data_IF_119947791817
#
_entry.id   IF_119947791817
#
_cell.length_a   1.000
_cell.length_b   1.000
_cell.length_c   1.000
_cell.angle_alpha   90.00
_cell.angle_beta   90.00
_cell.angle_gamma   90.00
#
_symmetry.space_group_name_H-M   'P 1'
#
loop_
_entity.id
_entity.type
_entity.pdbx_description
1 polymer ?
#
# COMPACT_ATOMS: atom_id res chain seq x y z
N UNK A 1 -38.32 -6.48 -12.69
CA UNK A 1 -37.21 -5.51 -12.44
C UNK A 1 -37.55 -3.99 -12.28
N UNK A 2 -37.18 -3.53 -10.94
CA UNK A 2 -37.79 -2.27 -10.70
C UNK A 2 -36.28 -1.45 -10.80
N UNK A 3 -36.68 -0.70 -11.87
CA UNK A 3 -35.34 0.28 -12.57
C UNK A 3 -34.86 1.11 -11.25
N UNK A 4 -35.26 1.75 -10.37
CA UNK A 4 -35.18 1.98 -9.07
C UNK A 4 -34.39 1.74 -8.34
N UNK A 5 -34.59 0.30 -8.30
CA UNK A 5 -33.97 -0.89 -7.32
C UNK A 5 -32.77 -0.87 -7.93
N UNK A 6 -32.68 -1.15 -9.45
CA UNK A 6 -31.11 -1.22 -9.98
C UNK A 6 -30.11 -0.30 -10.46
N UNK A 7 -30.42 0.90 -10.44
CA UNK A 7 -29.81 2.07 -10.50
C UNK A 7 -29.15 2.53 -9.15
N UNK A 8 -29.64 2.31 -7.92
CA UNK A 8 -29.04 2.56 -6.56
C UNK A 8 -27.94 0.80 -6.40
N UNK A 9 -28.26 -0.03 -6.92
CA UNK A 9 -27.07 -1.49 -7.00
C UNK A 9 -25.70 -0.48 -7.63
N UNK A 10 -26.24 0.31 -8.83
CA UNK A 10 -25.09 0.47 -9.84
C UNK A 10 -24.62 1.45 -9.04
N UNK A 11 -24.84 2.04 -8.46
CA UNK A 11 -24.33 3.62 -7.30
C UNK A 11 -23.55 2.92 -6.28
N UNK A 12 -23.75 1.92 -6.12
CA UNK A 12 -22.95 1.48 -4.47
C UNK A 12 -21.80 0.71 -5.55
N UNK A 13 -21.52 0.12 -6.43
CA UNK A 13 -20.67 -0.36 -7.26
C UNK A 13 -19.60 0.15 -7.62
N UNK A 14 -19.99 1.10 -8.15
CA UNK A 14 -19.29 2.32 -8.49
C UNK A 14 -18.54 3.04 -7.70
N UNK A 15 -19.04 3.08 -6.31
CA UNK A 15 -18.13 3.67 -5.12
C UNK A 15 -17.11 2.65 -4.45
N UNK A 16 -17.61 1.23 -4.36
CA UNK A 16 -16.59 0.56 -4.30
C UNK A 16 -15.07 0.70 -5.19
N UNK A 17 -15.70 0.33 -6.21
CA UNK A 17 -14.19 0.51 -7.39
C UNK A 17 -13.08 1.62 -7.22
N UNK A 18 -13.98 2.95 -7.49
CA UNK A 18 -12.95 3.68 -7.04
C UNK A 18 -12.13 3.83 -5.56
N UNK A 19 -12.90 2.81 -4.75
CA UNK A 19 -11.95 2.92 -3.36
C UNK A 19 -10.57 2.05 -3.54
N UNK A 20 -11.13 0.72 -4.62
CA UNK A 20 -10.11 -0.17 -4.67
C UNK A 20 -8.73 0.62 -5.17
N UNK A 21 -9.39 1.51 -6.39
CA UNK A 21 -8.16 1.95 -7.39
C UNK A 21 -7.10 3.06 -6.12
N UNK A 22 -7.92 3.75 -5.55
CA UNK A 22 -7.37 5.02 -4.85
C UNK A 22 -6.47 3.99 -3.50
N UNK A 23 -6.80 3.07 -2.88
CA UNK A 23 -6.06 1.91 -1.98
C UNK A 23 -4.66 1.74 -2.92
N UNK A 24 -4.68 1.16 -4.06
CA UNK A 24 -4.03 0.58 -4.86
C UNK A 24 -2.75 1.39 -5.27
N UNK A 25 -3.05 2.77 -5.44
CA UNK A 25 -2.57 3.83 -6.01
C UNK A 25 -1.85 4.81 -4.75
N UNK A 26 -2.06 4.21 -3.73
CA UNK A 26 -1.62 4.74 -2.21
C UNK A 26 -0.79 3.40 -2.14
N UNK A 27 -1.00 2.31 -1.92
CA UNK A 27 0.12 1.34 -1.82
C UNK A 27 1.15 0.98 -2.88
N UNK A 28 0.89 1.19 -4.13
CA UNK A 28 1.71 1.21 -5.32
C UNK A 28 2.94 2.61 -4.68
N UNK A 29 2.62 3.69 -4.31
CA UNK A 29 3.28 4.68 -3.88
C UNK A 29 4.40 4.55 -2.76
N UNK A 30 3.39 3.75 -1.74
CA UNK A 30 4.13 3.69 -0.18
C UNK A 30 5.30 2.47 -0.83
N UNK A 31 5.24 2.02 -1.34
CA UNK A 31 6.29 0.25 -1.48
C UNK A 31 7.32 0.57 -2.62
N UNK A 32 6.81 1.93 -3.32
CA UNK A 32 7.84 2.33 -4.20
C UNK A 32 9.23 3.34 -3.21
N UNK A 33 8.47 3.63 -2.49
CA UNK A 33 8.89 4.47 -0.92
C UNK A 33 9.96 3.23 -0.26
N UNK A 34 9.27 2.14 0.57
CA UNK A 34 9.95 1.17 0.95
C UNK A 34 10.75 0.69 0.50
N UNK A 35 11.03 0.18 -0.58
CA UNK A 35 11.87 -0.35 -1.69
C UNK A 35 12.77 0.68 -1.90
N UNK A 36 12.67 1.47 -1.99
CA UNK A 36 13.74 2.57 -2.14
C UNK A 36 14.69 2.73 -0.56
N UNK A 37 14.21 2.61 0.33
CA UNK A 37 14.76 2.98 1.86
C UNK A 37 15.55 1.57 1.79
N UNK A 38 14.89 0.33 1.44
CA UNK A 38 15.64 -0.72 1.47
C UNK A 38 17.01 -1.06 0.63
N UNK A 39 16.66 -0.60 -0.50
CA UNK A 39 17.83 -0.43 -1.63
C UNK A 39 19.02 0.40 -1.50
N UNK A 40 18.49 1.34 -0.36
CA UNK A 40 19.37 2.33 0.32
C UNK A 40 20.32 1.91 1.20
N UNK A 41 19.71 1.42 2.25
CA UNK A 41 20.29 0.63 3.30
C UNK A 41 20.84 -0.43 2.81
N UNK A 42 20.85 -1.30 1.80
CA UNK A 42 21.15 -2.62 1.52
C UNK A 42 22.21 -2.35 0.80
N UNK A 43 22.68 -0.99 0.13
CA UNK A 43 23.63 -0.85 -1.33
C UNK A 43 24.73 -1.11 -1.12
N UNK A 44 25.35 -2.27 -0.16
CA UNK A 44 26.17 -3.05 -0.83
C UNK A 44 25.84 -4.26 -0.64
N UNK A 45 24.33 -5.11 -1.23
CA UNK A 45 24.18 -6.11 -1.42
C UNK A 45 23.89 -5.93 -2.80
N UNK A 46 24.12 -6.73 -3.70
CA UNK A 46 23.26 -6.86 -5.13
C UNK A 46 22.21 -7.42 -5.43
N UNK A 47 21.29 -6.70 -5.10
CA UNK A 47 19.66 -6.81 -5.37
C UNK A 47 19.15 -6.84 -6.91
N UNK A 48 18.99 -8.22 -7.41
CA UNK A 48 18.50 -8.25 -8.34
C UNK A 48 17.11 -7.59 -8.67
N UNK A 49 16.94 -7.02 -10.06
CA UNK A 49 15.65 -6.47 -11.12
C UNK A 49 14.85 -7.61 -10.41
N UNK A 50 14.44 -9.04 -10.40
CA UNK A 50 13.56 -10.02 -10.24
C UNK A 50 13.05 -9.97 -8.84
N UNK A 51 14.67 -9.87 -7.56
CA UNK A 51 14.51 -9.75 -5.89
C UNK A 51 13.75 -8.68 -5.53
N UNK A 52 13.74 -6.94 -6.74
CA UNK A 52 13.11 -5.88 -6.30
C UNK A 52 11.64 -5.81 -6.46
N UNK A 53 11.55 -6.54 -7.61
CA UNK A 53 10.25 -6.60 -8.44
C UNK A 53 9.42 -7.61 -7.17
N UNK A 54 9.77 -8.77 -6.73
CA UNK A 54 8.94 -9.70 -5.96
C UNK A 54 8.95 -8.48 -4.41
N UNK A 55 9.83 -8.17 -3.76
CA UNK A 55 10.09 -6.59 -3.06
C UNK A 55 8.54 -5.95 -3.02
N UNK A 56 8.32 -5.42 -4.23
CA UNK A 56 7.29 -4.84 -4.32
C UNK A 56 5.89 -5.60 -4.29
N UNK A 57 6.43 -6.28 -5.02
CA UNK A 57 4.74 -7.26 -4.97
C UNK A 57 4.11 -7.69 -3.74
N UNK A 58 5.27 -8.06 -2.63
CA UNK A 58 5.07 -8.64 -1.49
C UNK A 58 4.54 -7.75 -0.73
N UNK A 59 5.52 -6.06 -0.76
CA UNK A 59 4.66 -5.29 0.03
C UNK A 59 3.67 -4.12 -0.56
N UNK A 60 2.64 -4.46 -1.92
CA UNK A 60 2.06 -4.07 -2.33
C UNK A 60 0.35 -4.93 -2.06
N UNK A 61 1.23 -5.94 -1.66
CA UNK A 61 0.04 -7.30 -1.26
C UNK A 61 0.01 -7.44 0.68
N UNK A 62 0.74 -6.95 1.43
CA UNK A 62 0.54 -6.71 2.40
C UNK A 62 -0.02 -5.53 2.74
N UNK A 63 0.40 -4.17 1.93
CA UNK A 63 -0.32 -2.71 2.37
C UNK A 63 -2.17 -2.64 1.62
N UNK A 64 -2.24 -3.66 0.68
CA UNK A 64 -3.63 -3.49 0.62
C UNK A 64 -4.59 -4.38 1.77
N UNK A 65 -3.71 -5.69 2.29
CA UNK A 65 -4.19 -5.83 3.30
C UNK A 65 -4.30 -5.64 4.49
N UNK A 66 -3.04 -4.73 5.21
CA UNK A 66 -3.18 -3.54 6.07
C UNK A 66 -2.99 -2.53 6.07
N UNK A 67 -4.04 -2.04 4.93
CA UNK A 67 -4.10 -0.17 4.50
C UNK A 67 -4.52 0.78 6.04
N UNK A 68 -5.01 0.07 7.05
CA UNK A 68 -5.25 1.11 7.90
C UNK A 68 -4.11 1.21 8.70
N UNK A 69 -3.13 0.77 8.83
CA UNK A 69 -1.86 0.76 9.31
C UNK A 69 -0.57 1.21 8.73
N UNK A 70 -0.65 0.62 7.14
CA UNK A 70 0.41 1.17 6.19
C UNK A 70 -0.18 2.50 5.85
N UNK A 71 -0.78 3.10 5.41
CA UNK A 71 -0.88 4.39 4.71
C UNK A 71 -1.16 5.75 5.42
N UNK A 72 -1.48 5.23 7.19
CA UNK A 72 -1.46 6.55 7.65
C UNK A 72 -0.13 6.92 7.92
N UNK A 73 1.01 6.24 8.43
CA UNK A 73 2.50 5.99 8.10
C UNK A 73 2.92 6.63 7.04
N UNK A 74 2.45 6.22 5.93
CA UNK A 74 2.93 7.18 4.64
C UNK A 74 2.32 8.04 4.42
N UNK A 75 1.32 8.84 4.92
CA UNK A 75 1.24 9.85 4.89
C UNK A 75 1.68 11.05 5.96
N UNK A 76 1.85 10.77 7.45
CA UNK A 76 2.28 11.06 8.19
C UNK A 76 4.30 10.99 7.92
N UNK A 77 4.65 10.21 7.66
CA UNK A 77 6.28 9.98 7.53
C UNK A 77 6.86 10.22 6.17
N UNK A 78 8.17 10.85 6.13
CA UNK A 78 8.76 11.64 5.27
C UNK A 78 10.47 10.68 4.91
N UNK A 79 10.47 9.53 6.25
CA UNK A 79 11.99 9.28 6.15
C UNK A 79 11.43 7.87 6.31
N UNK A 80 12.96 6.87 5.85
CA UNK A 80 12.80 5.37 5.52
C UNK A 80 12.73 4.63 6.89
N UNK A 81 13.09 6.09 8.00
CA UNK A 81 13.59 5.31 9.50
C UNK A 81 12.17 5.35 10.28
N UNK A 82 11.45 7.10 9.93
CA UNK A 82 10.05 7.06 10.11
C UNK A 82 9.33 6.41 10.09
N UNK A 83 8.87 5.89 8.57
CA UNK A 83 7.93 5.14 7.76
C UNK A 83 8.01 3.92 8.44
N UNK A 84 9.06 3.22 8.72
CA UNK A 84 9.66 1.77 9.49
C UNK A 84 8.95 1.74 10.52
N UNK A 85 10.01 2.77 11.39
CA UNK A 85 9.15 3.07 13.43
C UNK A 85 7.62 3.07 13.52
N UNK A 86 6.72 3.77 12.16
CA UNK A 86 5.45 3.97 12.40
C UNK A 86 4.47 2.75 12.32
N UNK A 87 5.28 1.98 11.19
CA UNK A 87 4.64 0.51 11.00
C UNK A 87 4.75 -0.46 12.13
N UNK A 88 5.90 -0.08 12.46
CA UNK A 88 6.13 -1.22 13.28
C UNK A 88 5.04 -1.06 14.78
N UNK A 89 4.96 0.13 14.94
CA UNK A 89 4.18 0.74 16.22
C UNK A 89 2.84 1.15 16.00
N UNK A 90 2.20 0.81 14.93
CA UNK A 90 0.99 0.73 14.44
C UNK A 90 0.35 -0.45 14.79
N UNK A 91 0.57 -1.39 15.30
CA UNK A 91 0.26 -2.51 15.47
C UNK A 91 0.25 -3.10 14.30
N UNK A 92 1.10 -2.96 13.42
CA UNK A 92 0.91 -3.91 12.02
C UNK A 92 2.03 -5.64 12.67
N UNK A 93 2.35 -5.67 13.49
CA UNK A 93 2.53 -7.07 13.59
C UNK A 93 2.18 -7.79 15.36
N UNK A 94 1.26 -7.00 15.34
CA UNK A 94 0.25 -7.80 16.28
C UNK A 94 -0.91 -8.96 16.45
#
# INVERSE_FOLDING_TARGET
MNPKRTIILFLYLLSFVSCQEYVQQKCNSACKFFVQCAMNDFKHVKVTELEKNQMMIDCESGCIREQGFVLPCFESETTCKGFNTCVMESGFMD
#
